data_IF_368837031406
#
_entry.id   IF_368837031406
#
_cell.length_a   1.000
_cell.length_b   1.000
_cell.length_c   1.000
_cell.angle_alpha   90.00
_cell.angle_beta   90.00
_cell.angle_gamma   90.00
#
_symmetry.space_group_name_H-M   'P 1'
#
loop_
_entity.id
_entity.type
_entity.pdbx_description
1 polymer ?
#
# COMPACT_ATOMS: atom_id res chain seq x y z
N UNK A 1 12.76 8.51 -19.00
CA UNK A 1 12.17 7.84 -18.08
C UNK A 1 11.60 8.98 -17.07
N UNK A 2 10.51 9.66 -17.40
CA UNK A 2 10.13 11.19 -16.35
C UNK A 2 9.43 9.66 -14.81
N UNK A 3 10.05 10.38 -13.98
CA UNK A 3 9.88 10.02 -12.42
C UNK A 3 7.94 10.03 -12.52
N UNK A 4 7.95 9.21 -11.45
CA UNK A 4 6.48 9.49 -11.41
C UNK A 4 6.32 10.84 -10.65
N UNK A 5 4.98 11.14 -10.80
CA UNK A 5 4.83 12.53 -10.27
C UNK A 5 3.43 12.39 -8.56
N UNK A 6 4.61 12.38 -8.08
CA UNK A 6 4.19 12.24 -6.54
C UNK A 6 3.22 13.45 -6.34
N UNK A 7 3.73 15.03 -6.91
CA UNK A 7 2.57 16.05 -5.89
C UNK A 7 1.23 15.76 -6.59
N UNK A 8 1.39 16.09 -8.52
CA UNK A 8 0.13 15.38 -9.07
C UNK A 8 -0.47 14.59 -8.44
N UNK A 9 -0.50 13.20 -8.38
CA UNK A 9 -0.59 11.87 -7.57
C UNK A 9 -1.57 12.30 -6.07
N UNK A 10 -0.42 12.68 -5.31
CA UNK A 10 -1.07 13.54 -3.99
C UNK A 10 -2.31 14.56 -4.26
N UNK A 11 -2.30 15.44 -4.81
CA UNK A 11 -3.59 16.13 -5.11
C UNK A 11 -4.76 15.57 -5.86
N UNK A 12 -4.50 14.63 -6.80
CA UNK A 12 -5.52 13.87 -7.37
C UNK A 12 -6.01 13.26 -6.36
N UNK A 13 -5.23 12.48 -5.31
CA UNK A 13 -6.12 11.64 -4.27
C UNK A 13 -6.75 12.66 -3.08
N UNK A 14 -6.11 13.46 -2.60
CA UNK A 14 -6.75 14.71 -1.81
C UNK A 14 -8.10 14.94 -2.46
N UNK A 15 -8.14 15.01 -4.27
CA UNK A 15 -9.28 15.54 -4.42
C UNK A 15 -10.40 14.16 -4.31
N UNK A 16 -10.14 13.22 -4.64
CA UNK A 16 -10.86 11.81 -4.88
C UNK A 16 -11.10 11.43 -3.16
N UNK A 17 -10.80 11.66 -2.17
CA UNK A 17 -10.79 11.43 -0.80
C UNK A 17 -12.05 12.20 -0.88
N UNK A 18 -11.93 13.79 -1.00
CA UNK A 18 -13.25 14.79 -0.21
C UNK A 18 -13.97 14.53 -1.57
N UNK A 19 -14.20 13.89 -2.50
CA UNK A 19 -14.85 13.79 -3.20
C UNK A 19 -15.93 12.30 -2.51
N UNK A 20 -15.53 11.47 -2.10
CA UNK A 20 -15.63 10.13 -1.15
C UNK A 20 -15.99 11.26 -0.45
N UNK A 21 -16.13 11.61 0.97
CA UNK A 21 -16.23 11.73 1.81
C UNK A 21 -17.66 13.11 1.62
N UNK A 22 -17.67 13.96 0.64
CA UNK A 22 -18.98 14.74 0.76
C UNK A 22 -20.00 13.57 0.52
N UNK A 23 -19.99 12.81 -0.21
CA UNK A 23 -20.85 11.42 -0.56
C UNK A 23 -21.44 10.47 0.56
N UNK A 24 -20.30 10.72 1.35
CA UNK A 24 -20.16 9.27 1.95
C UNK A 24 -21.61 9.03 3.06
N UNK A 25 -21.76 9.74 4.08
CA UNK A 25 -22.53 9.45 4.74
C UNK A 25 -24.39 9.42 3.82
N UNK A 26 -24.33 9.99 3.32
CA UNK A 26 -25.54 9.96 2.15
C UNK A 26 -25.44 8.73 1.45
N UNK A 27 -24.67 8.48 1.21
CA UNK A 27 -24.65 6.50 0.59
C UNK A 27 -24.88 5.40 1.63
N UNK A 28 -23.93 5.29 2.61
CA UNK A 28 -23.45 4.48 3.44
C UNK A 28 -24.24 4.70 4.83
N UNK A 29 -24.77 6.00 5.21
CA UNK A 29 -25.98 5.82 6.88
C UNK A 29 -24.85 6.20 7.53
N UNK A 30 -23.66 6.25 7.55
CA UNK A 30 -22.98 6.33 8.99
C UNK A 30 -21.42 7.36 8.64
N UNK A 31 -21.35 8.22 9.23
CA UNK A 31 -20.44 9.39 8.75
C UNK A 31 -18.81 8.74 8.28
N UNK A 32 -18.32 9.32 7.91
CA UNK A 32 -16.86 8.68 7.22
C UNK A 32 -15.93 8.44 8.99
N UNK A 33 -14.93 7.71 8.78
CA UNK A 33 -13.61 7.29 9.35
C UNK A 33 -12.73 8.47 9.22
N UNK A 34 -11.47 9.26 9.95
CA UNK A 34 -10.60 9.85 9.02
C UNK A 34 -9.66 9.12 7.85
N UNK A 35 -9.83 10.27 7.32
CA UNK A 35 -8.68 9.34 5.84
C UNK A 35 -7.29 10.46 5.87
N UNK A 36 -6.19 9.39 5.78
CA UNK A 36 -4.88 10.49 6.27
C UNK A 36 -3.91 10.26 4.93
N UNK A 37 -4.01 11.21 4.34
CA UNK A 37 -2.68 11.39 3.04
C UNK A 37 -1.35 12.56 3.80
N UNK A 38 -0.38 11.31 4.54
CA UNK A 38 0.59 12.27 5.13
C UNK A 38 1.12 12.98 4.21
N UNK A 39 2.00 13.91 4.68
CA UNK A 39 3.01 14.88 4.22
C UNK A 39 4.36 14.26 3.73
N UNK A 40 5.35 14.92 3.47
CA UNK A 40 6.75 13.73 3.59
C UNK A 40 6.94 13.41 5.19
N UNK A 41 7.84 12.17 4.82
CA UNK A 41 8.00 11.70 6.53
C UNK A 41 9.60 12.14 6.72
N UNK A 42 9.96 12.39 7.85
CA UNK A 42 10.71 12.87 9.02
C UNK A 42 12.04 12.70 8.54
N UNK A 43 13.66 13.60 8.37
CA UNK A 43 14.66 13.31 7.95
C UNK A 43 15.51 12.75 8.65
N UNK A 44 14.92 12.85 10.11
CA UNK A 44 15.53 11.50 10.67
C UNK A 44 15.36 10.09 10.72
N UNK A 45 13.53 10.19 9.92
CA UNK A 45 12.86 9.10 9.70
C UNK A 45 14.25 8.03 8.12
N UNK A 46 14.17 9.01 7.27
CA UNK A 46 14.35 8.61 5.65
C UNK A 46 15.83 8.78 5.80
N UNK A 47 16.55 9.10 6.78
CA UNK A 47 17.69 8.58 7.20
C UNK A 47 18.35 7.11 7.67
N UNK A 48 17.76 7.09 8.39
CA UNK A 48 17.60 5.70 8.88
C UNK A 48 16.95 4.82 8.16
N UNK A 49 16.61 5.11 7.39
CA UNK A 49 15.53 4.11 6.54
C UNK A 49 16.90 3.71 4.86
N UNK A 50 17.56 4.60 5.10
CA UNK A 50 18.88 4.89 3.92
C UNK A 50 19.39 3.58 4.01
N UNK A 51 19.53 2.85 2.92
CA UNK A 51 20.40 1.32 2.40
C UNK A 51 19.95 0.19 3.40
N UNK A 52 18.83 0.33 3.75
CA UNK A 52 17.78 -0.36 4.56
C UNK A 52 16.53 -0.29 3.62
N UNK A 53 16.17 0.27 3.59
CA UNK A 53 15.01 0.15 2.53
C UNK A 53 15.25 0.25 1.06
N UNK A 54 14.03 -0.10 0.11
CA UNK A 54 14.71 -0.03 -1.60
C UNK A 54 14.24 1.47 -2.06
N UNK A 55 15.11 2.09 -3.02
CA UNK A 55 14.81 3.19 -3.40
C UNK A 55 13.65 4.31 -3.64
N UNK A 56 12.89 2.78 -4.31
CA UNK A 56 11.11 3.38 -4.44
C UNK A 56 10.19 3.65 -3.38
N UNK A 57 10.93 2.30 -2.59
CA UNK A 57 10.09 3.09 -0.85
C UNK A 57 10.53 4.47 -0.77
N UNK A 58 11.80 4.63 -0.48
CA UNK A 58 12.33 5.75 -0.02
C UNK A 58 11.83 7.10 -0.80
N UNK A 59 11.89 6.76 -2.06
CA UNK A 59 11.47 7.86 -2.95
C UNK A 59 9.87 8.61 -2.87
N UNK A 60 8.97 7.13 -2.17
CA UNK A 60 7.52 7.52 -2.07
C UNK A 60 7.77 8.73 -0.45
N UNK A 61 8.61 7.88 0.48
CA UNK A 61 8.50 8.46 1.35
C UNK A 61 9.06 10.01 1.84
N UNK A 62 9.58 10.38 0.75
CA UNK A 62 9.96 11.57 0.99
C UNK A 62 8.93 12.80 0.45
N UNK A 63 7.96 12.20 0.09
CA UNK A 63 6.85 12.77 -0.56
C UNK A 63 5.74 12.42 0.32
N UNK A 64 5.44 11.33 0.74
CA UNK A 64 3.98 10.79 1.82
C UNK A 64 4.63 9.96 2.61
N UNK A 65 4.11 9.97 3.88
CA UNK A 65 4.38 9.28 5.19
C UNK A 65 4.06 8.31 5.56
N UNK A 66 2.35 8.76 4.95
CA UNK A 66 1.65 7.56 5.01
C UNK A 66 0.72 7.46 3.85
N UNK A 67 -0.37 6.38 4.16
CA UNK A 67 -1.89 6.80 3.42
C UNK A 67 -2.90 5.65 4.07
N UNK A 68 -3.60 6.35 4.98
CA UNK A 68 -4.92 5.56 5.87
C UNK A 68 -5.83 5.59 5.11
N UNK A 69 -6.40 5.00 4.83
CA UNK A 69 -7.63 5.61 3.93
C UNK A 69 -8.94 4.33 4.26
N UNK A 70 -9.52 3.95 5.83
CA UNK A 70 -10.16 2.62 6.18
C UNK A 70 -11.57 2.67 5.48
N UNK A 71 -12.07 4.12 5.03
CA UNK A 71 -13.38 4.02 3.70
C UNK A 71 -13.58 3.64 2.32
N UNK A 72 -11.98 3.72 2.16
CA UNK A 72 -12.18 3.01 0.54
C UNK A 72 -12.65 1.33 0.88
N UNK A 73 -13.10 0.97 0.19
CA UNK A 73 -13.72 0.00 -0.25
C UNK A 73 -13.73 -1.10 1.14
N UNK A 74 -12.88 -2.31 1.06
CA UNK A 74 -12.37 -2.43 2.44
C UNK A 74 -11.18 -2.00 3.63
N UNK A 75 -10.88 -0.49 3.13
CA UNK A 75 -9.53 -0.21 3.90
C UNK A 75 -8.19 0.13 2.75
N UNK A 76 -7.73 0.49 2.82
CA UNK A 76 -6.17 0.68 2.26
C UNK A 76 -4.98 1.41 2.64
N UNK A 77 -4.17 0.53 3.47
CA UNK A 77 -2.78 1.27 3.84
C UNK A 77 -1.58 1.68 3.33
N UNK A 78 -0.81 2.75 3.51
CA UNK A 78 0.18 2.23 3.28
C UNK A 78 0.86 3.26 4.35
N UNK A 79 1.63 2.12 5.40
CA UNK A 79 2.30 2.16 6.58
C UNK A 79 3.74 3.17 6.30
N UNK A 80 3.15 3.74 7.97
CA UNK A 80 4.23 4.94 8.36
C UNK A 80 5.38 4.56 8.01
N UNK A 81 6.49 5.15 7.51
CA UNK A 81 7.77 4.59 7.89
C UNK A 81 8.81 3.84 8.98
N UNK A 82 8.39 4.40 9.93
CA UNK A 82 8.70 3.87 11.09
C UNK A 82 7.94 2.20 11.51
N UNK A 83 6.79 1.98 11.18
CA UNK A 83 6.22 0.88 11.31
C UNK A 83 6.93 0.01 10.13
N UNK A 84 7.23 0.43 9.20
CA UNK A 84 7.91 -0.30 7.80
C UNK A 84 9.19 -0.75 8.66
N UNK A 85 9.80 0.04 9.13
CA UNK A 85 11.59 -0.44 9.73
C UNK A 85 11.06 -1.03 10.42
N UNK A 86 10.32 -1.02 11.77
CA UNK A 86 10.14 -1.59 13.03
C UNK A 86 9.61 -3.19 12.54
N UNK A 87 8.85 -3.35 11.54
CA UNK A 87 8.26 -4.71 10.55
C UNK A 87 9.40 -5.40 10.17
N UNK A 88 10.68 -5.02 9.73
CA UNK A 88 12.11 -5.42 9.37
C UNK A 88 12.57 -6.36 10.27
N UNK A 89 12.98 -6.49 11.72
CA UNK A 89 13.48 -7.66 12.36
C UNK A 89 11.98 -8.46 12.69
N UNK A 90 10.94 -8.46 12.64
CA UNK A 90 9.53 -8.79 13.06
C UNK A 90 9.85 -10.56 12.19
N UNK A 91 9.60 -11.55 13.47
CA UNK A 91 9.23 -13.17 12.47
C UNK A 91 8.14 -13.17 11.89
N UNK A 92 7.19 -12.04 12.27
CA UNK A 92 5.41 -12.05 11.66
C UNK A 92 5.26 -11.62 10.70
N UNK A 93 6.69 -10.60 10.02
CA UNK A 93 5.89 -10.10 8.77
C UNK A 93 6.58 -10.84 8.03
N UNK A 94 6.32 -10.92 6.38
CA UNK A 94 6.80 -11.42 5.21
C UNK A 94 8.14 -10.45 4.67
N UNK A 95 9.50 -11.70 4.73
CA UNK A 95 10.49 -10.92 4.24
C UNK A 95 10.62 -11.77 3.00
N UNK A 96 10.46 -13.54 2.51
CA UNK A 96 9.99 -13.97 1.76
C UNK A 96 9.21 -14.42 1.43
N UNK A 97 8.79 -14.87 -0.33
CA UNK A 97 7.60 -15.66 -0.39
C UNK A 97 7.82 -16.45 -1.81
N UNK A 98 8.71 -17.55 -1.07
CA UNK A 98 9.45 -18.76 -2.02
C UNK A 98 8.75 -19.25 -3.64
N UNK A 99 7.33 -19.28 -2.39
CA UNK A 99 6.54 -20.16 -3.90
C UNK A 99 5.76 -19.20 -5.15
N UNK A 100 6.37 -17.65 -4.55
CA UNK A 100 6.12 -16.64 -5.77
C UNK A 100 7.40 -15.64 -6.21
N UNK A 101 8.48 -15.43 -5.31
CA UNK A 101 9.36 -15.14 -5.73
C UNK A 101 11.04 -15.05 -5.35
N UNK A 102 11.79 -15.06 -5.70
CA UNK A 102 13.32 -15.41 -5.11
C UNK A 102 13.75 -13.84 -4.59
N UNK A 103 13.03 -12.73 -5.30
CA UNK A 103 13.66 -11.06 -4.58
C UNK A 103 13.21 -11.24 -2.55
N UNK A 104 13.44 -10.92 -2.45
CA UNK A 104 13.32 -10.32 -0.79
C UNK A 104 12.28 -9.63 -0.52
N UNK A 105 11.42 -9.18 0.03
CA UNK A 105 10.24 -8.76 0.37
C UNK A 105 10.04 -7.36 1.74
N UNK A 106 10.00 -6.14 1.36
CA UNK A 106 9.54 -5.43 2.11
C UNK A 106 8.12 -5.06 2.25
N UNK A 107 7.14 -5.53 3.32
CA UNK A 107 5.77 -5.02 3.45
C UNK A 107 6.03 -3.69 3.74
N UNK A 108 4.63 -2.86 2.80
CA UNK A 108 5.06 -1.44 3.68
C UNK A 108 3.63 -0.74 3.21
N UNK A 109 1.86 -2.01 3.40
CA UNK A 109 1.16 -1.95 3.48
C UNK A 109 0.33 -2.81 3.64
N UNK A 110 -0.95 -2.77 3.94
CA UNK A 110 -1.98 -3.55 3.75
C UNK A 110 -3.73 -3.13 3.25
N UNK A 111 -4.57 -4.26 3.52
CA UNK A 111 -5.68 -3.86 3.82
C UNK A 111 -6.49 -4.13 4.60
N UNK A 112 -7.61 -3.78 5.14
CA UNK A 112 -8.49 -3.61 5.73
C UNK A 112 -8.93 -5.44 6.07
N UNK A 113 -8.84 -6.16 5.05
CA UNK A 113 -9.18 -7.48 5.29
C UNK A 113 -7.82 -8.08 5.54
N UNK A 114 -6.48 -7.56 5.63
CA UNK A 114 -5.20 -8.73 6.20
C UNK A 114 -4.42 -8.89 4.98
N UNK A 115 -4.83 -8.48 3.78
CA UNK A 115 -4.13 -8.68 2.64
C UNK A 115 -2.70 -7.69 2.82
N UNK A 116 -1.34 -8.17 2.71
CA UNK A 116 -0.40 -7.16 2.99
C UNK A 116 0.08 -6.91 1.39
N UNK A 117 0.68 -5.71 1.39
CA UNK A 117 1.23 -5.03 -0.40
C UNK A 117 3.22 -5.54 0.27
N UNK A 118 3.43 -5.93 -0.34
CA UNK A 118 5.00 -6.19 -0.46
C UNK A 118 5.98 -5.84 -1.80
N UNK A 119 7.21 -4.89 -1.56
CA UNK A 119 8.12 -5.37 -2.81
C UNK A 119 9.00 -5.67 -2.58
N UNK A 120 9.17 -6.19 -3.78
CA UNK A 120 10.59 -7.00 -4.21
C UNK A 120 11.66 -5.79 -4.26
N UNK A 121 12.43 -6.05 -3.50
CA UNK A 121 13.86 -5.74 -3.07
C UNK A 121 14.87 -5.57 -4.35
N UNK A 122 14.70 -6.21 -5.37
CA UNK A 122 15.84 -7.02 -6.55
C UNK A 122 14.75 -6.57 -7.81
N UNK A 123 13.31 -7.34 -7.77
CA UNK A 123 12.68 -7.12 -9.17
C UNK A 123 11.78 -5.94 -9.15
N UNK A 124 11.54 -5.22 -7.66
CA UNK A 124 10.79 -4.03 -7.76
C UNK A 124 9.08 -4.23 -7.98
N UNK A 125 9.27 -5.63 -7.93
CA UNK A 125 7.53 -6.11 -8.25
C UNK A 125 6.80 -5.94 -6.65
N UNK A 126 5.78 -5.22 -7.13
CA UNK A 126 4.78 -4.99 -5.65
C UNK A 126 3.44 -6.22 -5.89
N UNK A 127 3.62 -7.08 -4.44
CA UNK A 127 3.09 -8.30 -4.46
C UNK A 127 1.86 -8.24 -3.11
N UNK A 128 0.73 -8.60 -3.86
CA UNK A 128 -0.66 -9.20 -2.52
C UNK A 128 -0.19 -10.30 -2.43
N UNK A 129 -0.34 -9.81 -1.17
CA UNK A 129 0.11 -11.45 -0.41
C UNK A 129 -1.01 -11.56 0.63
N UNK A 130 -2.65 -11.88 0.45
CA UNK A 130 -3.81 -12.66 1.21
C UNK A 130 -3.15 -12.97 2.67
N UNK A 131 -4.18 -12.62 3.28
CA UNK A 131 -3.84 -13.88 4.83
C UNK A 131 -3.67 -15.12 4.33
N UNK A 132 -2.63 -15.56 5.52
CA UNK A 132 -1.93 -16.92 5.18
C UNK A 132 -0.63 -16.92 6.19
N UNK A 133 -0.32 -18.48 6.11
CA UNK A 133 0.82 -18.22 7.53
C UNK A 133 2.03 -18.06 6.56
N UNK A 134 2.47 -17.63 7.91
CA UNK A 134 3.46 -16.87 7.85
C UNK A 134 5.05 -17.39 9.00
N UNK A 135 5.67 -18.43 8.39
CA UNK A 135 6.44 -18.79 9.42
C UNK A 135 8.22 -18.13 9.23
N UNK A 136 8.79 -17.94 10.52
CA UNK A 136 10.41 -16.88 10.17
C UNK A 136 10.39 -16.31 9.46
N UNK A 137 9.21 -15.22 8.98
CA UNK A 137 9.60 -14.24 7.95
C UNK A 137 9.32 -15.16 6.72
N UNK A 138 9.19 -16.21 6.32
CA UNK A 138 8.27 -16.52 4.66
C UNK A 138 7.22 -16.84 5.05
N UNK A 139 6.58 -16.32 3.64
CA UNK A 139 5.23 -16.12 3.68
C UNK A 139 5.03 -17.55 2.61
N UNK A 140 3.90 -18.22 3.49
CA UNK A 140 3.56 -19.75 2.89
C UNK A 140 2.60 -20.27 2.73
N UNK A 141 1.33 -18.75 2.53
CA UNK A 141 0.69 -18.78 1.98
C UNK A 141 -0.57 -19.69 2.97
N UNK A 142 -1.81 -20.47 2.13
CA UNK A 142 -2.70 -21.28 2.79
C UNK A 142 -4.14 -20.69 3.17
N UNK A 143 -4.42 -19.16 2.86
CA UNK A 143 -5.97 -18.70 3.23
C UNK A 143 -6.18 -19.20 1.40
N UNK A 144 -7.78 -18.71 1.24
CA UNK A 144 -8.66 -19.23 -0.20
C UNK A 144 -7.64 -18.41 -1.29
N UNK A 145 -6.87 -17.80 -1.43
CA UNK A 145 -6.12 -17.18 -2.46
C UNK A 145 -4.60 -17.09 -2.50
N UNK A 146 -4.02 -17.53 -3.36
CA UNK A 146 -2.84 -17.38 -3.37
C UNK A 146 -1.98 -15.81 -3.23
N UNK A 147 -0.90 -15.63 -3.15
CA UNK A 147 -0.14 -14.60 -3.15
C UNK A 147 0.48 -14.19 -4.67
N UNK A 148 0.12 -12.99 -5.60
CA UNK A 148 0.48 -12.79 -6.67
C UNK A 148 1.61 -12.28 -6.83
N UNK A 149 2.02 -11.57 -8.09
CA UNK A 149 2.63 -10.63 -8.54
C UNK A 149 1.70 -9.81 -9.52
N UNK A 150 1.00 -8.27 -8.48
CA UNK A 150 0.00 -8.00 -9.13
C UNK A 150 0.23 -6.70 -10.47
N UNK A 151 1.43 -5.58 -9.32
CA UNK A 151 1.80 -4.40 -9.89
C UNK A 151 3.15 -4.52 -10.36
N UNK A 152 3.65 -3.58 -11.89
CA UNK A 152 5.46 -3.79 -12.33
C UNK A 152 6.04 -3.25 -11.45
N UNK A 153 5.70 -1.99 -10.60
CA UNK A 153 6.30 -1.44 -9.51
C UNK A 153 5.27 -0.94 -8.62
N UNK A 154 6.09 0.39 -8.21
CA UNK A 154 5.39 1.00 -6.63
C UNK A 154 4.41 2.01 -7.62
N UNK A 155 5.04 2.14 -8.43
CA UNK A 155 4.17 3.75 -9.28
C UNK A 155 2.68 3.50 -10.31
N UNK A 156 3.07 1.86 -10.45
CA UNK A 156 1.36 1.33 -10.93
C UNK A 156 0.94 0.96 -9.83
N UNK A 157 1.46 0.14 -8.82
CA UNK A 157 0.50 0.14 -7.43
C UNK A 157 -0.26 1.60 -6.86
N UNK A 158 0.68 2.76 -6.77
CA UNK A 158 -0.10 3.63 -6.70
C UNK A 158 -1.17 4.44 -7.86
N UNK A 159 -0.73 4.40 -8.88
CA UNK A 159 -1.84 4.50 -10.07
C UNK A 159 -3.09 3.78 -9.63
N UNK A 160 -3.05 2.59 -9.20
CA UNK A 160 -4.00 1.46 -9.14
C UNK A 160 -4.63 2.25 -8.17
N UNK A 161 -3.75 2.26 -6.48
CA UNK A 161 -4.77 2.99 -5.48
C UNK A 161 -5.47 4.35 -5.91
N UNK A 162 -5.24 5.19 -6.76
CA UNK A 162 -5.81 6.23 -6.74
C UNK A 162 -7.20 6.23 -7.61
N UNK A 163 -6.83 4.81 -8.23
CA UNK A 163 -7.90 4.28 -9.32
C UNK A 163 -9.12 4.11 -8.51
N UNK A 164 -8.83 3.06 -7.74
CA UNK A 164 -9.46 2.28 -6.60
C UNK A 164 -10.27 3.57 -5.83
N UNK A 165 -9.70 4.60 -5.67
CA UNK A 165 -10.37 6.03 -4.85
C UNK A 165 -11.54 6.57 -5.16
N UNK A 166 -11.38 6.47 -6.58
CA UNK A 166 -12.15 7.24 -7.82
C UNK A 166 -13.45 6.55 -7.91
N UNK A 167 -13.37 5.50 -8.17
CA UNK A 167 -14.24 4.31 -8.11
C UNK A 167 -15.31 4.20 -7.30
N UNK A 168 -14.05 3.82 -5.65
CA UNK A 168 -15.30 3.99 -4.24
C UNK A 168 -16.15 5.47 -4.62
N UNK A 169 -15.54 6.54 -4.71
CA UNK A 169 -15.98 7.86 -4.49
C UNK A 169 -17.09 7.90 -5.80
N UNK A 170 -17.14 7.48 -7.18
CA UNK A 170 -17.95 7.32 -7.91
C UNK A 170 -19.22 6.26 -7.83
N UNK A 171 -19.30 5.35 -7.14
CA UNK A 171 -20.74 4.14 -7.20
C UNK A 171 -19.75 2.58 -7.75
N UNK A 172 -18.52 2.86 -7.77
CA UNK A 172 -17.84 1.73 -8.98
C UNK A 172 -16.88 0.89 -8.08
N UNK A 173 -17.18 0.08 -7.20
CA UNK A 173 -17.00 -1.06 -6.27
C UNK A 173 -15.83 -1.61 -7.11
N UNK A 174 -15.79 -2.05 -8.22
CA UNK A 174 -15.06 -3.06 -9.27
C UNK A 174 -13.73 -2.74 -9.68
N UNK A 175 -13.65 -1.08 -9.51
CA UNK A 175 -12.55 -0.41 -9.49
C UNK A 175 -11.16 -0.38 -8.60
N UNK A 176 -11.64 -0.62 -7.22
CA UNK A 176 -10.98 -1.15 -5.96
C UNK A 176 -10.61 -2.70 -5.72
N UNK A 177 -11.10 -3.55 -7.02
CA UNK A 177 -10.56 -4.95 -6.80
C UNK A 177 -9.17 -4.90 -7.20
N UNK A 178 -8.36 -5.90 -7.18
CA UNK A 178 -6.87 -5.82 -7.75
C UNK A 178 -7.02 -6.39 -8.77
N UNK A 179 -6.35 -6.15 -9.62
CA UNK A 179 -6.06 -6.43 -10.99
C UNK A 179 -5.64 -8.12 -10.83
N UNK A 180 -6.57 -9.15 -11.72
CA UNK A 180 -6.40 -10.45 -12.01
C UNK A 180 -4.92 -11.22 -12.74
#
# INVERSE_FOLDING_TARGET
MTGFDYDGWRAEMAHAINHLLRHFQARFGYPPDEQTLGGPAAADELARASGVLPEQLLTFYRHVSEVDLPDVFNGFFIHPLNTVLANLPDPLTPKHAPGLTESPLVVFGSDGGGTLFALGTEDGVVYVLPVGEIRDGAYLGGGAEPGRAVFQDLSDFLGWLLHAVRGVAEGDLEKAVYPG
#
